data_IF_636653242811
#
_entry.id   IF_636653242811
#
_cell.length_a   1.000
_cell.length_b   1.000
_cell.length_c   1.000
_cell.angle_alpha   90.00
_cell.angle_beta   90.00
_cell.angle_gamma   90.00
#
_symmetry.space_group_name_H-M   'P 1'
#
loop_
_entity.id
_entity.type
_entity.pdbx_description
1 polymer ?
#
# COMPACT_ATOMS: atom_id res chain seq x y z
N UNK A 1 -11.53 -11.34 0.33
CA UNK A 1 -10.22 -12.21 0.01
C UNK A 1 -9.48 -12.30 0.88
N UNK A 2 -8.66 -13.01 0.96
CA UNK A 2 -7.37 -13.65 1.55
C UNK A 2 -6.25 -12.33 1.39
N UNK A 3 -5.67 -11.78 2.07
CA UNK A 3 -4.79 -10.33 1.94
C UNK A 3 -3.29 -11.15 2.03
N UNK A 4 -2.27 -10.97 1.64
CA UNK A 4 -0.58 -11.23 1.88
C UNK A 4 -0.33 -10.71 1.79
N UNK A 5 0.38 -10.22 2.64
CA UNK A 5 1.98 -9.26 2.91
C UNK A 5 3.34 -9.57 2.30
N UNK A 6 3.53 -9.67 0.99
CA UNK A 6 4.90 -9.59 0.56
C UNK A 6 5.58 -9.01 1.40
N UNK A 7 6.94 -9.65 1.79
CA UNK A 7 7.78 -8.81 2.36
C UNK A 7 8.53 -7.69 2.26
N UNK A 8 8.53 -7.01 1.38
CA UNK A 8 8.76 -5.53 0.62
C UNK A 8 7.76 -5.03 0.91
N UNK A 9 6.53 -5.60 0.93
CA UNK A 9 5.10 -4.34 1.49
C UNK A 9 5.88 -4.11 3.07
N UNK A 10 5.41 -5.11 3.69
CA UNK A 10 6.02 -5.18 5.23
C UNK A 10 6.83 -4.51 5.88
N UNK A 11 8.34 -4.61 4.93
CA UNK A 11 9.40 -3.71 5.05
C UNK A 11 8.99 -2.09 5.06
N UNK A 12 8.13 -1.91 3.69
CA UNK A 12 7.85 -0.47 3.19
C UNK A 12 7.21 0.11 4.61
N UNK A 13 5.82 -0.68 5.03
CA UNK A 13 4.88 0.17 5.86
C UNK A 13 5.94 0.21 7.71
N UNK A 14 6.95 -0.92 7.89
CA UNK A 14 7.83 -0.24 8.82
C UNK A 14 8.41 0.69 8.98
N UNK A 15 9.19 0.78 7.60
CA UNK A 15 10.09 2.01 7.31
C UNK A 15 9.16 3.47 7.57
N UNK A 16 8.18 3.10 6.58
CA UNK A 16 7.23 4.88 6.64
C UNK A 16 6.68 4.78 7.80
N UNK A 17 6.31 4.06 9.21
CA UNK A 17 6.14 4.42 10.35
C UNK A 17 7.03 5.22 10.80
N UNK A 18 8.13 4.08 10.88
CA UNK A 18 9.51 4.61 11.85
C UNK A 18 9.96 5.94 11.34
N UNK A 19 10.07 6.04 10.05
CA UNK A 19 10.34 7.55 9.51
C UNK A 19 9.54 8.87 10.00
N UNK A 20 8.23 8.71 9.94
CA UNK A 20 7.20 9.55 10.51
C UNK A 20 6.78 9.66 11.62
N UNK A 21 7.16 8.46 12.32
CA UNK A 21 7.01 8.47 14.19
C UNK A 21 8.42 9.40 14.31
N UNK A 22 9.77 9.47 14.24
CA UNK A 22 10.55 10.75 14.14
C UNK A 22 9.77 11.77 14.62
N UNK A 23 9.19 12.75 14.19
CA UNK A 23 8.41 13.76 14.20
C UNK A 23 7.21 13.84 14.86
N UNK A 24 6.10 13.10 14.37
CA UNK A 24 4.49 12.67 15.11
C UNK A 24 4.72 11.44 15.14
N UNK A 25 4.65 10.78 16.34
CA UNK A 25 3.90 9.82 16.28
C UNK A 25 2.53 9.53 15.80
N UNK A 26 2.05 10.99 16.34
CA UNK A 26 0.73 10.56 15.60
C UNK A 26 0.20 10.57 14.51
N UNK A 27 0.91 11.50 14.07
CA UNK A 27 0.72 11.49 12.32
C UNK A 27 1.56 9.83 12.08
N UNK A 28 2.06 9.57 12.40
CA UNK A 28 2.73 8.03 12.24
C UNK A 28 1.17 7.10 12.47
N UNK A 29 0.70 7.29 13.02
CA UNK A 29 -0.50 6.23 13.70
C UNK A 29 -1.92 6.54 12.25
N UNK A 30 -2.12 7.91 12.06
CA UNK A 30 -2.76 8.56 10.78
C UNK A 30 -2.34 7.80 9.72
N UNK A 31 -1.38 7.69 9.37
CA UNK A 31 -0.68 7.24 8.43
C UNK A 31 -0.95 5.67 7.81
N UNK A 32 -0.32 5.04 8.99
CA UNK A 32 -0.76 3.54 8.86
C UNK A 32 -2.38 3.08 8.69
N UNK A 33 -2.87 3.76 9.60
CA UNK A 33 -4.41 3.69 9.92
C UNK A 33 -5.11 3.72 7.83
N UNK A 34 -4.57 4.88 7.66
CA UNK A 34 -4.93 5.36 6.30
C UNK A 34 -3.98 4.27 5.22
N UNK A 35 -3.55 3.50 5.02
CA UNK A 35 -2.52 2.25 4.73
C UNK A 35 -3.65 1.02 4.81
N UNK A 36 -3.86 1.01 5.82
CA UNK A 36 -4.48 -0.21 6.63
C UNK A 36 -6.41 0.02 6.03
N UNK A 37 -6.53 1.07 5.61
CA UNK A 37 -8.19 1.06 5.04
C UNK A 37 -8.31 1.22 3.94
N UNK A 38 -7.33 1.23 3.04
CA UNK A 38 -6.46 1.29 1.53
C UNK A 38 -6.87 -0.46 1.50
N UNK A 39 -5.79 -0.99 2.14
CA UNK A 39 -5.55 -2.40 1.96
C UNK A 39 -7.10 -2.93 2.35
N UNK A 40 -7.83 -2.83 3.38
CA UNK A 40 -8.93 -3.27 3.28
C UNK A 40 -10.53 -2.88 2.15
N UNK A 41 -10.01 -1.48 1.38
CA UNK A 41 -10.55 -1.62 0.09
C UNK A 41 -10.49 -2.68 -0.77
N UNK A 42 -8.93 -2.89 -1.04
CA UNK A 42 -8.59 -3.90 -1.69
C UNK A 42 -8.88 -5.38 -1.68
N UNK A 43 -8.89 -5.43 -0.68
CA UNK A 43 -9.76 -6.75 -0.25
C UNK A 43 -10.88 -7.35 -0.83
N UNK A 44 -11.69 -5.93 -1.09
CA UNK A 44 -13.27 -6.15 -1.40
C UNK A 44 -13.97 -5.59 -2.32
N UNK A 45 -12.47 -5.07 -3.35
CA UNK A 45 -12.93 -4.39 -4.17
C UNK A 45 -11.64 -4.07 -5.32
N UNK A 46 -11.01 -5.61 -5.62
CA UNK A 46 -9.77 -5.09 -6.30
C UNK A 46 -10.05 -4.45 -7.61
N UNK A 47 -10.82 -5.05 -8.42
CA UNK A 47 -10.80 -5.03 -9.79
C UNK A 47 -11.43 -3.06 -9.88
N UNK A 48 -11.83 -2.63 -8.64
CA UNK A 48 -12.15 -0.95 -8.84
C UNK A 48 -10.54 -0.13 -8.60
N UNK A 49 -9.60 -1.17 -8.63
CA UNK A 49 -8.35 -0.16 -8.47
C UNK A 49 -7.79 -0.45 -10.38
N UNK A 50 -7.02 0.56 -10.74
CA UNK A 50 -6.60 0.22 -12.01
C UNK A 50 -5.57 -0.13 -12.18
N UNK A 51 -4.69 -1.02 -13.56
CA UNK A 51 -3.48 -2.26 -13.53
C UNK A 51 -2.30 -0.67 -14.01
N UNK A 52 -1.51 -1.25 -13.65
CA UNK A 52 -0.18 -0.66 -14.25
C UNK A 52 0.81 -1.30 -14.51
N UNK A 53 0.49 -2.34 -14.70
CA UNK A 53 1.55 -3.33 -15.46
C UNK A 53 0.06 -4.44 -15.49
N UNK A 54 0.37 -5.49 -16.52
CA UNK A 54 -0.73 -6.89 -16.74
C UNK A 54 -0.92 -7.20 -15.60
N UNK A 55 -0.01 -7.50 -14.80
CA UNK A 55 -0.73 -8.42 -13.61
C UNK A 55 -0.75 -7.39 -12.22
N UNK A 56 -0.45 -6.57 -12.33
CA UNK A 56 -0.30 -5.10 -10.99
C UNK A 56 -1.13 -4.65 -11.17
N UNK A 57 -1.83 -3.78 -10.06
CA UNK A 57 -2.56 -2.65 -9.66
C UNK A 57 -2.57 -2.30 -9.19
N UNK A 58 -2.84 -0.80 -8.38
CA UNK A 58 -2.41 0.03 -7.66
C UNK A 58 -3.66 0.92 -6.95
N UNK A 59 -3.62 1.05 -5.63
CA UNK A 59 -4.10 2.30 -5.31
C UNK A 59 -3.59 2.89 -4.19
N UNK A 60 -3.68 4.58 -4.28
CA UNK A 60 -3.83 5.55 -3.94
C UNK A 60 -3.93 5.52 -2.49
N UNK A 61 -3.06 6.35 -1.86
CA UNK A 61 -3.84 6.04 0.09
C UNK A 61 -3.37 7.86 0.20
N UNK A 62 -5.16 7.83 0.26
CA UNK A 62 -5.27 9.52 0.15
C UNK A 62 -5.32 10.16 1.76
N UNK A 63 -5.36 11.05 2.19
CA UNK A 63 -4.61 12.26 1.25
C UNK A 63 -2.88 11.98 1.09
N UNK A 64 -2.37 11.62 1.43
CA UNK A 64 -0.80 10.68 2.14
C UNK A 64 -0.43 11.17 0.46
N UNK A 65 -0.77 9.91 -0.32
CA UNK A 65 -0.26 10.16 -1.65
C UNK A 65 0.77 8.70 -1.77
N UNK A 66 0.71 7.66 -0.59
CA UNK A 66 1.44 6.90 -1.26
C UNK A 66 0.41 5.56 -1.84
N UNK A 67 1.17 5.10 -2.90
CA UNK A 67 0.86 3.85 -3.78
C UNK A 67 0.72 2.57 -3.22
N UNK A 68 -0.27 2.06 -3.13
CA UNK A 68 -0.04 0.37 -2.91
C UNK A 68 0.06 -0.53 -4.34
N UNK A 69 0.82 -1.35 -4.45
CA UNK A 69 1.23 -1.86 -5.62
C UNK A 69 0.53 -3.27 -5.34
N UNK A 70 -0.17 -4.10 -5.85
CA UNK A 70 -0.60 -5.34 -5.45
C UNK A 70 -1.21 -6.38 -6.80
N UNK A 71 -0.85 -7.85 -6.90
CA UNK A 71 -1.62 -8.59 -7.60
C UNK A 71 -2.58 -9.36 -6.87
N UNK A 72 -3.72 -9.95 -7.92
CA UNK A 72 -4.76 -10.12 -7.53
C UNK A 72 -5.16 -11.36 -7.89
N UNK A 73 -5.42 -12.76 -7.56
CA UNK A 73 -6.09 -13.48 -8.01
C UNK A 73 -7.55 -14.15 -7.51
N UNK A 74 -7.97 -15.02 -8.17
CA UNK A 74 -9.36 -15.27 -7.87
C UNK A 74 -9.61 -15.47 -6.20
N UNK A 75 -8.72 -15.93 -5.51
CA UNK A 75 -8.60 -16.40 -4.07
C UNK A 75 -7.98 -15.41 -2.97
N UNK A 76 -7.13 -14.64 -3.47
CA UNK A 76 -6.23 -13.69 -2.94
C UNK A 76 -5.78 -12.63 -3.41
N UNK A 77 -5.29 -11.55 -2.62
CA UNK A 77 -4.52 -10.47 -3.07
C UNK A 77 -3.32 -10.45 -2.39
N UNK A 78 -2.11 -10.02 -2.85
CA UNK A 78 -1.08 -9.99 -2.53
C UNK A 78 -0.51 -8.56 -3.34
N UNK A 79 -0.34 -8.38 -1.06
CA UNK A 79 0.60 -6.81 -1.37
C UNK A 79 1.96 -6.99 -1.57
N UNK A 80 2.52 -5.93 -3.00
CA UNK A 80 3.95 -6.57 -3.20
C UNK A 80 4.41 -4.99 -2.73
N UNK A 81 4.12 -4.11 -2.80
CA UNK A 81 5.08 -2.95 -2.28
C UNK A 81 4.39 -1.74 -2.38
N UNK A 82 4.72 -0.96 -1.21
CA UNK A 82 4.18 0.69 -0.72
C UNK A 82 5.22 1.81 -0.93
N UNK A 83 4.85 2.64 -2.04
CA UNK A 83 5.69 3.53 -2.85
C UNK A 83 5.45 5.03 -1.70
N UNK A 84 6.29 5.71 -1.55
CA UNK A 84 6.53 6.68 -1.40
C UNK A 84 5.99 8.11 -2.10
N UNK A 85 5.31 9.04 -2.06
CA UNK A 85 4.90 9.90 -3.25
C UNK A 85 6.06 10.58 -3.95
N UNK A 86 6.91 10.79 -3.03
CA UNK A 86 7.85 11.52 -3.79
C UNK A 86 9.46 11.39 -3.81
N UNK A 87 9.25 9.67 -3.98
CA UNK A 87 10.97 8.93 -4.60
C UNK A 87 10.70 7.95 -5.68
N UNK A 88 11.56 8.35 -6.43
CA UNK A 88 12.18 7.86 -7.78
C UNK A 88 11.62 7.00 -8.68
N UNK A 89 11.43 6.54 -9.41
CA UNK A 89 10.47 6.00 -10.71
C UNK A 89 9.16 5.41 -9.88
N UNK A 90 8.29 5.42 -10.67
CA UNK A 90 6.56 4.93 -9.83
C UNK A 90 6.30 3.33 -9.38
N UNK A 91 7.25 2.51 -10.01
CA UNK A 91 7.53 0.88 -9.80
C UNK A 91 8.91 0.61 -10.28
N UNK A 92 9.09 1.04 -8.35
CA UNK A 92 10.12 -0.12 -8.00
C UNK A 92 10.10 -0.97 -6.25
#
# INVERSE_FOLDING_TARGET
>A
MKVILAKRAADDIEAIQRYIARESPRGAANVIAAIEAAIGFIAVHPKACPRVLPDVRMKMVRPYGYKIFFAASETSIEILHIRHPSRGPEWR
#
